data_IF_870697237364
#
_entry.id   IF_870697237364
#
_cell.length_a   1.000
_cell.length_b   1.000
_cell.length_c   1.000
_cell.angle_alpha   90.00
_cell.angle_beta   90.00
_cell.angle_gamma   90.00
#
_symmetry.space_group_name_H-M   'P 1'
#
loop_
_entity.id
_entity.type
_entity.pdbx_description
1 polymer ?
#
# COMPACT_ATOMS: atom_id res chain seq x y z
N UNK A 1 -59.18 2.20 6.09
CA UNK A 1 -58.77 3.41 4.98
C UNK A 1 -57.42 3.80 4.66
N UNK A 2 -56.24 2.55 6.21
CA UNK A 2 -55.08 3.23 6.18
C UNK A 2 -54.41 2.19 5.20
N UNK A 3 -54.70 0.95 5.02
CA UNK A 3 -54.27 -0.60 4.50
C UNK A 3 -53.95 -0.54 2.55
N UNK A 4 -55.05 0.42 2.24
CA UNK A 4 -54.71 0.57 0.98
C UNK A 4 -53.66 1.63 0.74
N UNK A 5 -53.46 2.69 1.21
CA UNK A 5 -52.24 3.34 0.73
C UNK A 5 -50.98 3.17 1.13
N UNK A 6 -50.72 1.83 1.95
CA UNK A 6 -49.45 1.00 2.08
C UNK A 6 -49.13 0.21 0.95
N UNK A 7 -50.18 -0.05 0.16
CA UNK A 7 -50.27 -1.25 -1.40
C UNK A 7 -49.76 -0.58 -1.95
N UNK A 8 -49.95 0.67 -2.47
CA UNK A 8 -49.92 1.70 -3.15
C UNK A 8 -48.14 1.83 -3.62
N UNK A 9 -47.62 2.21 -2.05
CA UNK A 9 -46.46 2.85 -2.21
C UNK A 9 -45.49 1.65 -2.35
N UNK A 10 -45.57 0.50 -1.86
CA UNK A 10 -44.78 -0.95 -2.11
C UNK A 10 -44.81 -1.58 -3.78
N UNK A 11 -45.91 -1.07 -4.23
CA UNK A 11 -45.82 -1.12 -6.01
C UNK A 11 -45.32 0.20 -6.60
N UNK A 12 -45.23 0.59 -6.09
CA UNK A 12 -44.32 2.15 -6.87
C UNK A 12 -43.36 2.59 -6.44
N UNK A 13 -42.90 1.24 -5.67
CA UNK A 13 -41.07 1.19 -5.18
C UNK A 13 -40.40 -0.18 -5.70
N UNK A 14 -41.45 -1.25 -6.84
CA UNK A 14 -40.97 -2.27 -6.98
C UNK A 14 -40.71 -2.14 -8.33
N UNK A 15 -41.08 -0.80 -9.03
CA UNK A 15 -41.07 -0.93 -10.29
C UNK A 15 -39.97 -0.26 -10.53
N UNK A 16 -39.48 0.66 -9.81
CA UNK A 16 -37.85 1.06 -9.97
C UNK A 16 -36.55 0.25 -9.96
N UNK A 17 -36.60 -1.33 -9.87
CA UNK A 17 -35.87 -2.06 -9.57
C UNK A 17 -35.58 -2.59 -10.75
N UNK A 18 -36.26 -2.21 -11.96
CA UNK A 18 -36.35 -3.47 -13.10
C UNK A 18 -35.83 -2.61 -14.40
N UNK A 19 -34.64 -1.77 -14.22
CA UNK A 19 -34.35 -1.42 -15.32
C UNK A 19 -32.64 -0.90 -15.00
N UNK A 20 -31.91 -1.71 -14.77
CA UNK A 20 -30.60 -1.82 -14.37
C UNK A 20 -29.65 -3.55 -15.26
N UNK A 21 -30.26 -3.22 -16.53
CA UNK A 21 -29.68 -4.67 -17.25
C UNK A 21 -28.36 -3.43 -17.82
N UNK A 22 -27.28 -4.54 -16.80
CA UNK A 22 -26.46 -5.05 -17.83
C UNK A 22 -26.28 -3.82 -18.96
N UNK A 23 -25.49 -3.08 -18.41
CA UNK A 23 -24.17 -2.34 -18.47
C UNK A 23 -22.85 -3.29 -18.30
N UNK A 24 -22.86 -4.52 -19.09
CA UNK A 24 -21.80 -4.79 -19.44
C UNK A 24 -20.69 -4.13 -20.03
N UNK A 25 -20.46 -3.09 -19.42
CA UNK A 25 -18.64 -2.36 -20.37
C UNK A 25 -18.12 -3.80 -20.74
N UNK A 26 -18.60 -4.46 -21.78
CA UNK A 26 -17.66 -4.98 -22.68
C UNK A 26 -16.61 -4.31 -22.87
N UNK A 27 -15.42 -4.00 -22.06
CA UNK A 27 -14.05 -2.93 -22.02
C UNK A 27 -13.34 -3.10 -23.29
N UNK A 28 -13.85 -2.88 -24.15
CA UNK A 28 -13.53 -2.99 -25.89
C UNK A 28 -11.73 -3.00 -25.58
N UNK A 29 -11.20 -3.50 -25.57
CA UNK A 29 -9.66 -4.09 -25.62
C UNK A 29 -9.17 -3.60 -27.61
N UNK A 30 -10.10 -2.34 -28.07
CA UNK A 30 -8.83 -1.55 -29.08
C UNK A 30 -7.87 -1.25 -28.94
N UNK A 31 -7.40 -1.33 -29.98
CA UNK A 31 -5.51 -0.63 -30.20
C UNK A 31 -5.60 0.26 -29.66
N UNK A 32 -5.87 1.34 -28.91
CA UNK A 32 -4.63 2.66 -28.71
C UNK A 32 -3.89 2.45 -27.50
N UNK A 33 -2.70 2.25 -28.02
CA UNK A 33 -1.52 1.74 -26.66
C UNK A 33 -2.17 3.08 -25.84
N UNK A 34 -1.98 2.65 -24.77
CA UNK A 34 -2.49 3.73 -23.56
C UNK A 34 -0.68 3.82 -23.38
N UNK A 35 -0.53 5.46 -23.01
CA UNK A 35 1.03 5.78 -22.62
C UNK A 35 1.37 4.82 -21.51
N UNK A 36 0.54 4.07 -20.50
CA UNK A 36 0.88 3.56 -19.51
C UNK A 36 1.44 2.32 -20.25
N UNK A 37 1.39 1.64 -21.05
CA UNK A 37 1.52 0.57 -22.15
C UNK A 37 3.20 1.06 -22.90
N UNK A 38 2.82 2.18 -23.90
CA UNK A 38 3.95 2.84 -24.19
C UNK A 38 5.42 2.48 -23.19
N UNK A 39 5.17 3.02 -21.77
CA UNK A 39 6.28 3.20 -20.82
C UNK A 39 6.80 2.00 -20.12
N UNK A 40 5.50 1.11 -19.93
CA UNK A 40 5.99 -0.08 -19.67
C UNK A 40 6.70 -1.40 -20.63
N UNK A 41 6.55 -1.20 -22.13
CA UNK A 41 7.27 -1.50 -23.39
C UNK A 41 8.39 -0.67 -23.26
N UNK A 42 9.00 0.22 -23.05
CA UNK A 42 10.49 0.75 -23.13
C UNK A 42 11.27 0.15 -21.56
N UNK A 43 10.15 0.24 -20.48
CA UNK A 43 10.76 -0.07 -19.30
C UNK A 43 11.76 -1.67 -19.81
N UNK A 44 10.50 -2.77 -20.55
CA UNK A 44 10.93 -4.20 -20.63
C UNK A 44 12.09 -4.60 -21.65
N UNK A 45 11.88 -3.11 -22.25
CA UNK A 45 13.09 -2.82 -23.87
C UNK A 45 14.39 -2.58 -22.63
N UNK A 46 14.45 -1.26 -21.97
CA UNK A 46 15.52 -1.64 -20.84
C UNK A 46 15.64 -2.39 -20.15
N UNK A 47 15.26 -3.48 -19.71
CA UNK A 47 15.37 -4.58 -18.77
C UNK A 47 16.40 -5.59 -20.27
N UNK A 48 15.84 -5.76 -21.14
CA UNK A 48 16.21 -6.96 -22.20
C UNK A 48 17.56 -6.05 -22.59
N UNK A 49 17.99 -5.15 -22.45
CA UNK A 49 18.93 -4.24 -23.25
C UNK A 49 20.18 -4.53 -21.80
N UNK A 50 19.98 -4.52 -21.21
CA UNK A 50 20.30 -4.67 -19.78
C UNK A 50 20.96 -6.33 -19.83
N UNK A 51 19.98 -7.14 -19.99
CA UNK A 51 20.61 -8.51 -20.13
C UNK A 51 21.55 -8.91 -21.21
N UNK A 52 21.30 -7.88 -22.52
CA UNK A 52 22.08 -8.05 -23.44
C UNK A 52 23.70 -7.38 -23.04
N UNK A 53 23.64 -6.74 -22.36
CA UNK A 53 24.59 -5.99 -22.10
C UNK A 53 24.81 -4.85 -22.88
N UNK A 54 24.14 -4.35 -23.32
CA UNK A 54 24.08 -3.08 -24.37
C UNK A 54 23.69 -1.81 -23.69
N UNK A 55 24.31 -1.26 -23.00
CA UNK A 55 24.45 0.09 -22.41
C UNK A 55 24.16 0.71 -22.75
N UNK A 56 24.88 1.08 -24.33
CA UNK A 56 24.24 2.44 -24.95
C UNK A 56 22.88 2.71 -25.45
N UNK A 57 22.43 1.24 -25.78
CA UNK A 57 20.92 1.40 -26.07
C UNK A 57 20.16 1.71 -24.96
N UNK A 58 20.36 0.79 -23.91
CA UNK A 58 19.96 1.19 -22.70
C UNK A 58 19.08 2.34 -22.26
N UNK A 59 20.58 3.41 -22.08
CA UNK A 59 20.72 4.53 -22.23
C UNK A 59 19.40 5.31 -22.71
N UNK A 60 19.39 5.20 -24.35
CA UNK A 60 18.91 6.11 -25.00
C UNK A 60 17.29 5.67 -24.67
N UNK A 61 17.13 4.28 -24.65
CA UNK A 61 16.08 3.65 -24.30
C UNK A 61 14.91 4.52 -22.65
N UNK A 62 16.42 4.76 -21.51
CA UNK A 62 15.53 5.32 -20.79
C UNK A 62 15.22 7.11 -20.56
N UNK A 63 16.24 7.38 -21.70
CA UNK A 63 15.98 9.04 -22.30
C UNK A 63 14.56 9.50 -22.72
N UNK A 64 14.13 7.99 -23.80
CA UNK A 64 13.31 7.80 -24.25
C UNK A 64 11.57 7.83 -23.04
N UNK A 65 11.78 6.56 -22.11
CA UNK A 65 10.80 6.73 -21.49
C UNK A 65 10.89 8.01 -20.24
N UNK A 66 11.86 8.75 -20.27
CA UNK A 66 11.97 10.11 -19.20
C UNK A 66 11.38 11.38 -20.21
N UNK A 67 11.29 11.71 -21.40
CA UNK A 67 10.82 12.55 -22.15
C UNK A 67 9.33 11.91 -22.47
N UNK A 68 8.69 10.28 -22.41
CA UNK A 68 7.75 10.11 -22.67
C UNK A 68 6.96 10.45 -21.53
N UNK A 69 7.35 10.49 -20.43
CA UNK A 69 6.45 10.78 -19.18
C UNK A 69 6.59 12.21 -18.90
N UNK A 70 7.22 12.72 -18.94
CA UNK A 70 7.44 14.12 -19.04
C UNK A 70 6.41 15.09 -19.31
N UNK A 71 6.44 14.58 -20.87
CA UNK A 71 5.33 15.33 -21.88
C UNK A 71 4.00 15.21 -21.29
N UNK A 72 3.67 13.86 -20.79
CA UNK A 72 2.45 13.78 -20.74
C UNK A 72 1.64 14.34 -19.23
N UNK A 73 0.23 14.67 -19.81
CA UNK A 73 -0.79 15.88 -19.23
C UNK A 73 -1.24 14.79 -17.74
N UNK A 74 -0.49 14.80 -16.58
CA UNK A 74 -1.25 14.13 -15.14
C UNK A 74 -2.00 14.20 -14.65
N UNK A 75 -2.66 15.86 -15.36
CA UNK A 75 -3.76 16.20 -14.64
C UNK A 75 -5.46 15.38 -15.59
N UNK A 76 -4.92 15.02 -16.59
CA UNK A 76 -6.39 14.53 -17.18
C UNK A 76 -6.22 12.57 -16.58
N UNK A 77 -5.21 11.97 -16.54
CA UNK A 77 -5.22 10.64 -15.93
C UNK A 77 -5.76 10.55 -14.38
N UNK A 78 -5.44 11.80 -13.48
CA UNK A 78 -6.15 11.93 -11.89
C UNK A 78 -4.69 10.97 -11.31
N UNK A 79 -3.66 10.85 -11.66
CA UNK A 79 -2.62 10.20 -10.66
C UNK A 79 -2.16 11.15 -9.56
N UNK A 80 -2.08 10.68 -8.31
CA UNK A 80 -1.41 11.34 -7.58
C UNK A 80 -0.08 12.14 -7.53
N UNK A 81 0.42 12.67 -6.63
CA UNK A 81 2.09 13.33 -6.79
C UNK A 81 2.71 12.31 -6.25
N UNK A 82 2.36 11.61 -5.59
CA UNK A 82 2.55 9.94 -4.82
C UNK A 82 2.83 9.35 -6.14
N UNK A 83 2.37 8.72 -7.25
CA UNK A 83 2.40 7.68 -8.08
C UNK A 83 3.13 8.65 -8.92
N UNK A 84 3.52 9.63 -9.87
CA UNK A 84 4.05 10.66 -10.02
C UNK A 84 5.47 10.82 -9.88
N UNK A 85 6.03 10.85 -8.45
CA UNK A 85 7.46 10.72 -7.66
C UNK A 85 7.75 9.28 -7.40
N UNK A 86 6.98 8.49 -7.63
CA UNK A 86 7.67 7.08 -7.73
C UNK A 86 7.97 6.79 -8.50
N UNK A 87 7.60 6.87 -9.93
CA UNK A 87 7.89 6.64 -11.58
C UNK A 87 9.11 7.37 -11.48
N UNK A 88 8.94 8.74 -11.00
CA UNK A 88 10.16 9.90 -11.46
C UNK A 88 11.53 9.32 -10.76
N UNK A 89 11.20 8.86 -9.95
CA UNK A 89 12.32 8.42 -8.96
C UNK A 89 12.83 6.96 -9.49
N UNK A 90 12.02 6.43 -9.92
CA UNK A 90 12.39 5.29 -10.48
C UNK A 90 12.70 5.45 -11.79
N UNK A 91 12.53 6.43 -12.67
CA UNK A 91 13.57 6.19 -14.02
C UNK A 91 14.64 7.20 -13.62
N UNK A 92 14.69 8.12 -12.51
CA UNK A 92 16.02 8.67 -12.52
C UNK A 92 17.22 7.78 -11.71
N UNK A 93 16.81 7.22 -10.63
CA UNK A 93 17.48 5.82 -10.08
C UNK A 93 18.31 5.01 -10.92
N UNK A 94 17.47 4.94 -12.48
CA UNK A 94 17.63 3.56 -13.73
C UNK A 94 18.48 4.53 -14.20
N UNK A 95 18.73 5.98 -14.83
CA UNK A 95 19.68 6.94 -15.43
C UNK A 95 20.64 7.13 -14.48
N UNK A 96 20.75 7.52 -13.34
CA UNK A 96 22.17 7.33 -12.61
C UNK A 96 23.13 5.96 -12.64
N UNK A 97 22.01 4.95 -12.37
CA UNK A 97 22.80 3.86 -12.63
C UNK A 97 24.01 3.82 -13.63
N UNK A 98 23.20 4.05 -14.54
CA UNK A 98 23.03 3.58 -16.37
C UNK A 98 24.48 4.81 -16.38
N UNK A 99 24.94 6.10 -15.85
CA UNK A 99 25.75 7.10 -16.01
C UNK A 99 27.15 6.80 -14.76
N UNK A 100 26.73 6.03 -13.74
CA UNK A 100 28.02 5.37 -13.12
C UNK A 100 29.25 5.10 -13.63
N UNK A 101 30.83 5.70 -13.22
CA UNK A 101 31.66 5.41 -13.87
C UNK A 101 32.33 3.78 -13.89
N UNK A 102 31.27 3.37 -12.47
CA UNK A 102 31.94 1.86 -12.75
C UNK A 102 30.15 0.93 -12.71
N UNK A 103 29.88 0.09 -13.62
CA UNK A 103 28.48 -0.25 -13.56
C UNK A 103 28.73 -1.28 -12.71
N UNK A 104 27.87 -1.28 -11.78
CA UNK A 104 27.37 -2.91 -11.10
C UNK A 104 26.56 -3.90 -12.01
N UNK A 105 27.06 -4.86 -12.36
CA UNK A 105 26.12 -5.51 -13.12
C UNK A 105 24.18 -5.77 -12.52
N UNK A 106 24.55 -6.27 -10.93
CA UNK A 106 23.88 -6.99 -10.61
C UNK A 106 23.14 -5.51 -10.19
N UNK A 107 23.68 -4.52 -9.49
CA UNK A 107 22.36 -3.82 -9.39
C UNK A 107 21.97 -3.07 -10.27
N UNK A 108 22.80 -2.56 -11.52
CA UNK A 108 21.96 -2.66 -13.09
C UNK A 108 20.97 -3.05 -12.96
N UNK A 109 20.85 -4.57 -13.14
CA UNK A 109 19.61 -5.54 -13.05
C UNK A 109 18.41 -5.58 -12.24
N UNK A 110 18.76 -5.27 -11.01
CA UNK A 110 17.82 -4.80 -10.18
C UNK A 110 17.20 -3.48 -10.15
N UNK A 111 17.54 -2.43 -10.79
CA UNK A 111 17.11 -1.55 -11.03
C UNK A 111 16.15 -1.61 -12.06
N UNK A 112 16.60 -2.30 -13.21
CA UNK A 112 16.07 -1.82 -14.29
C UNK A 112 14.45 -3.57 -13.86
N UNK A 113 14.86 -4.30 -12.93
CA UNK A 113 13.61 -4.95 -12.65
C UNK A 113 12.16 -4.11 -11.90
N UNK A 114 13.18 -3.23 -11.10
CA UNK A 114 12.53 -2.37 -10.57
C UNK A 114 11.37 -0.99 -11.03
N UNK A 115 12.09 -1.28 -11.99
CA UNK A 115 11.66 -0.21 -12.88
C UNK A 115 10.35 -0.65 -14.14
N UNK A 116 10.60 -2.00 -14.10
CA UNK A 116 9.35 -2.71 -14.93
C UNK A 116 8.25 -2.90 -13.77
N UNK A 117 8.80 -3.01 -12.44
CA UNK A 117 7.59 -3.54 -11.61
C UNK A 117 6.87 -2.41 -11.42
N UNK A 118 7.31 -1.49 -11.25
CA UNK A 118 6.89 -0.22 -10.99
C UNK A 118 6.13 0.73 -12.10
N UNK A 119 5.99 0.22 -13.49
CA UNK A 119 5.30 0.80 -14.69
C UNK A 119 4.46 -0.74 -14.69
N UNK A 120 4.15 -1.96 -14.39
CA UNK A 120 3.62 -2.50 -14.96
C UNK A 120 2.53 -2.66 -14.21
N UNK A 121 2.32 -2.38 -13.01
CA UNK A 121 1.33 -2.41 -11.98
C UNK A 121 0.43 -1.42 -12.68
N UNK A 122 0.82 0.21 -13.21
CA UNK A 122 0.03 0.83 -14.00
C UNK A 122 -1.27 0.03 -14.95
N UNK A 123 -0.49 -1.03 -15.54
CA UNK A 123 -1.24 -2.10 -16.96
C UNK A 123 -2.02 -3.30 -16.13
N UNK A 124 -1.37 -3.71 -15.20
CA UNK A 124 -1.73 -5.55 -14.64
C UNK A 124 -2.31 -5.09 -13.54
N UNK A 125 -3.40 -4.47 -13.01
CA UNK A 125 -3.77 -4.75 -12.08
C UNK A 125 -4.27 -5.84 -11.15
N UNK A 126 -4.45 -7.06 -11.78
CA UNK A 126 -4.92 -7.97 -11.10
C UNK A 126 -3.79 -8.91 -10.97
N UNK A 127 -2.89 -8.99 -12.00
CA UNK A 127 -1.99 -10.00 -11.74
C UNK A 127 -0.61 -9.28 -12.06
N UNK A 128 -0.38 -8.09 -11.13
CA UNK A 128 1.33 -7.85 -11.79
C UNK A 128 2.56 -8.19 -11.97
N UNK A 129 3.75 -8.18 -12.23
CA UNK A 129 5.09 -8.78 -12.59
C UNK A 129 5.87 -9.23 -10.64
N UNK A 130 5.54 -7.97 -10.22
CA UNK A 130 6.01 -7.48 -9.42
C UNK A 130 5.60 -8.74 -7.88
N UNK A 131 3.94 -9.58 -8.08
CA UNK A 131 4.24 -10.71 -7.23
C UNK A 131 5.01 -12.18 -7.36
N UNK A 132 5.95 -11.48 -8.95
CA UNK A 132 6.84 -12.78 -8.39
C UNK A 132 8.30 -12.71 -7.37
N UNK A 133 8.20 -11.34 -6.92
CA UNK A 133 8.79 -11.28 -6.08
C UNK A 133 8.48 -11.96 -4.28
N UNK A 134 7.20 -11.97 -4.70
CA UNK A 134 7.01 -12.25 -3.38
C UNK A 134 7.40 -14.13 -2.61
N UNK A 135 8.17 -15.06 -3.24
CA UNK A 135 8.92 -16.08 -2.63
C UNK A 135 10.19 -15.40 -2.37
N UNK A 136 10.87 -14.52 -2.61
CA UNK A 136 12.08 -14.18 -2.14
C UNK A 136 12.22 -13.34 -1.17
N UNK A 137 10.93 -12.52 -0.90
CA UNK A 137 10.43 -11.99 0.44
C UNK A 137 10.40 -13.11 1.52
N UNK A 138 9.27 -14.18 1.43
CA UNK A 138 8.88 -15.09 2.57
C UNK A 138 10.72 -15.80 2.52
N UNK A 139 11.27 -15.94 2.05
CA UNK A 139 12.91 -16.26 2.03
C UNK A 139 13.31 -15.66 2.81
N UNK A 140 13.32 -14.36 2.60
CA UNK A 140 13.47 -13.98 4.07
C UNK A 140 13.72 -13.62 5.44
N UNK A 141 12.21 -13.53 5.04
CA UNK A 141 11.55 -13.19 6.30
C UNK A 141 11.94 -14.95 7.39
N UNK A 142 12.35 -16.02 6.35
CA UNK A 142 12.71 -17.29 7.02
C UNK A 142 13.56 -16.85 7.52
N UNK A 143 14.66 -16.23 6.74
CA UNK A 143 15.97 -16.30 7.83
C UNK A 143 16.35 -15.24 8.77
N UNK A 144 15.67 -14.60 8.94
CA UNK A 144 14.96 -13.32 10.35
C UNK A 144 14.36 -14.33 11.12
N UNK A 145 13.68 -15.36 10.82
CA UNK A 145 12.81 -16.40 11.73
C UNK A 145 14.26 -17.31 12.51
N UNK A 146 14.81 -17.53 11.51
CA UNK A 146 15.91 -18.62 12.22
C UNK A 146 17.00 -17.93 12.62
N UNK A 147 17.40 -16.66 12.30
CA UNK A 147 18.10 -15.93 13.59
C UNK A 147 18.00 -15.53 14.45
N UNK A 148 16.49 -15.10 14.72
CA UNK A 148 16.27 -15.01 15.65
C UNK A 148 15.51 -16.32 16.87
N UNK A 149 15.81 -17.13 16.28
CA UNK A 149 15.70 -18.37 17.12
C UNK A 149 16.99 -19.08 17.60
N UNK A 150 17.84 -18.50 16.32
CA UNK A 150 19.22 -19.29 17.10
C UNK A 150 19.59 -18.02 18.36
N UNK A 151 19.09 -16.49 18.40
CA UNK A 151 19.49 -15.61 19.28
C UNK A 151 20.38 -14.83 18.74
N UNK A 152 20.73 -14.96 17.72
CA UNK A 152 22.29 -14.44 17.39
C UNK A 152 21.69 -12.83 16.73
N UNK A 153 22.10 -11.83 17.52
CA UNK A 153 21.43 -10.40 17.35
C UNK A 153 22.03 -9.91 15.71
N UNK A 154 23.46 -9.79 15.64
CA UNK A 154 24.38 -9.79 14.95
C UNK A 154 23.70 -10.09 13.50
N UNK A 155 23.16 -11.71 12.96
CA UNK A 155 22.76 -12.64 12.00
C UNK A 155 21.66 -11.73 11.38
N UNK A 156 20.49 -11.87 12.77
CA UNK A 156 19.17 -11.07 12.73
C UNK A 156 19.29 -9.44 11.78
N UNK A 157 20.56 -9.08 12.42
CA UNK A 157 20.39 -7.96 11.58
C UNK A 157 21.26 -7.36 10.14
N UNK A 158 21.18 -8.48 9.85
CA UNK A 158 21.92 -8.68 8.52
C UNK A 158 20.67 -9.56 7.55
N UNK A 159 19.87 -10.31 8.08
CA UNK A 159 19.25 -10.82 7.87
C UNK A 159 17.75 -9.85 7.24
N UNK A 160 17.70 -8.63 8.36
CA UNK A 160 16.85 -7.36 8.33
C UNK A 160 17.08 -6.57 7.41
N UNK A 161 18.42 -6.72 6.99
CA UNK A 161 18.66 -5.94 6.03
C UNK A 161 18.99 -6.75 5.05
N UNK A 162 19.03 -7.71 4.41
CA UNK A 162 18.63 -8.35 3.31
C UNK A 162 17.18 -8.32 2.92
N UNK A 163 16.35 -8.65 3.92
CA UNK A 163 14.96 -8.28 3.16
C UNK A 163 14.74 -7.29 3.05
N UNK A 164 15.40 -5.64 3.37
CA UNK A 164 15.00 -4.37 3.04
C UNK A 164 15.40 -4.44 1.89
N UNK A 165 17.00 -4.98 1.05
CA UNK A 165 17.12 -4.94 0.49
C UNK A 165 16.11 -5.41 -1.03
N UNK A 166 15.49 -7.05 -0.39
CA UNK A 166 14.66 -7.38 -1.52
C UNK A 166 13.61 -6.36 -1.39
N UNK A 167 12.92 -6.24 -0.41
CA UNK A 167 11.58 -5.30 -0.04
C UNK A 167 11.64 -3.97 -1.19
N UNK A 168 12.65 -3.19 -1.20
CA UNK A 168 13.10 -1.82 -1.91
C UNK A 168 13.07 -2.05 -3.55
N UNK A 169 13.11 -3.52 -3.63
CA UNK A 169 12.62 -3.77 -5.27
C UNK A 169 11.03 -3.41 -5.32
N UNK A 170 10.45 -4.38 -5.00
CA UNK A 170 8.88 -4.02 -4.58
C UNK A 170 8.24 -2.62 -4.32
N UNK A 171 9.09 -1.70 -3.72
CA UNK A 171 8.26 -0.61 -2.68
C UNK A 171 7.86 0.60 -3.55
N UNK A 172 8.55 0.74 -4.79
CA UNK A 172 7.64 1.44 -5.29
C UNK A 172 6.36 0.97 -6.47
N UNK A 173 6.25 -0.15 -6.56
CA UNK A 173 4.84 -1.04 -7.20
C UNK A 173 4.11 -1.13 -6.15
N UNK A 174 3.96 -1.43 -4.43
CA UNK A 174 3.47 -1.32 -3.56
C UNK A 174 2.90 -0.31 -3.51
N UNK A 175 3.92 1.65 -3.54
CA UNK A 175 3.30 2.63 -2.99
C UNK A 175 2.28 3.15 -4.49
N UNK A 176 2.18 1.97 -5.22
CA UNK A 176 1.22 2.98 -6.62
C UNK A 176 0.46 2.05 -6.20
N UNK A 177 0.10 0.60 -5.97
CA UNK A 177 -0.89 -0.10 -5.80
C UNK A 177 -1.84 -0.51 -4.64
N UNK A 178 -1.03 0.30 -3.28
CA UNK A 178 -1.46 0.09 -2.32
C UNK A 178 -1.24 1.33 -1.40
N UNK A 179 -1.88 1.28 -0.26
CA UNK A 179 -1.91 2.53 0.43
C UNK A 179 -0.70 2.71 1.30
N UNK A 180 0.39 4.26 1.28
CA UNK A 180 1.41 3.98 1.70
C UNK A 180 1.39 3.93 3.35
N UNK A 181 0.46 3.60 3.85
CA UNK A 181 0.42 3.10 5.36
C UNK A 181 1.12 1.81 5.73
N UNK A 182 0.78 0.59 4.50
CA UNK A 182 1.58 -0.28 4.84
C UNK A 182 2.78 0.06 4.80
N UNK A 183 3.70 0.66 3.38
CA UNK A 183 5.46 0.89 4.10
C UNK A 183 5.39 1.17 5.18
N UNK A 184 5.16 2.45 5.65
CA UNK A 184 5.19 2.92 6.84
C UNK A 184 5.62 1.99 7.99
N UNK A 185 4.47 1.70 7.91
CA UNK A 185 4.48 -0.05 9.19
C UNK A 185 5.29 -0.85 9.16
N UNK A 186 5.91 -1.17 7.67
CA UNK A 186 7.04 -2.12 7.33
C UNK A 186 8.36 -1.67 7.92
N UNK A 187 7.78 -0.96 7.53
CA UNK A 187 9.56 0.02 7.74
C UNK A 187 9.47 0.28 9.88
N UNK A 188 8.83 0.37 9.93
CA UNK A 188 8.53 0.60 11.69
C UNK A 188 9.13 -0.74 12.34
N UNK A 189 8.45 -1.84 11.65
CA UNK A 189 8.86 -3.50 11.97
C UNK A 189 10.46 -3.38 12.13
N UNK A 190 10.91 -3.16 10.51
CA UNK A 190 12.32 -3.36 10.02
C UNK A 190 12.89 -2.91 11.31
N UNK A 191 12.49 -1.09 11.62
CA UNK A 191 13.72 -0.53 12.60
C UNK A 191 13.14 -0.99 13.71
N UNK A 192 12.15 -1.25 14.00
CA UNK A 192 12.13 -2.54 15.08
C UNK A 192 13.44 -3.52 15.90
N UNK A 193 13.10 -4.41 14.84
CA UNK A 193 13.85 -5.65 14.68
C UNK A 193 15.15 -5.39 14.62
N UNK A 194 15.85 -4.35 14.13
CA UNK A 194 17.48 -3.82 14.47
C UNK A 194 17.54 -3.37 15.28
N UNK A 195 16.60 -3.07 15.89
CA UNK A 195 17.30 -2.18 17.45
C UNK A 195 17.17 -2.86 18.70
N UNK A 196 15.97 -3.57 18.49
CA UNK A 196 15.38 -4.76 19.39
C UNK A 196 16.32 -5.95 19.69
N UNK A 197 16.30 -6.05 21.28
CA UNK A 197 17.47 -7.23 21.28
C UNK A 197 16.76 -8.29 22.15
N UNK A 198 15.26 -8.11 22.71
CA UNK A 198 14.31 -9.08 22.99
C UNK A 198 13.65 -9.88 22.24
N UNK A 199 14.47 -11.09 21.68
CA UNK A 199 14.01 -12.30 20.68
C UNK A 199 12.69 -12.54 20.85
N UNK A 200 11.58 -12.34 22.18
CA UNK A 200 10.91 -13.13 22.10
C UNK A 200 10.05 -11.84 21.26
N UNK A 201 10.07 -10.51 21.93
CA UNK A 201 8.96 -9.55 20.97
C UNK A 201 9.40 -9.62 19.64
N UNK A 202 10.70 -9.56 19.34
CA UNK A 202 10.81 -9.91 18.13
C UNK A 202 10.23 -10.95 17.12
N UNK A 203 10.42 -12.13 17.65
CA UNK A 203 9.48 -13.54 17.33
C UNK A 203 7.92 -12.69 16.66
N UNK A 204 7.65 -11.83 17.82
CA UNK A 204 6.26 -11.80 17.20
C UNK A 204 6.14 -10.77 15.64
N UNK A 205 6.58 -9.69 16.03
CA UNK A 205 6.95 -9.08 14.97
C UNK A 205 7.44 -10.05 13.47
N UNK A 206 8.13 -10.81 13.78
CA UNK A 206 8.55 -12.08 12.56
C UNK A 206 7.31 -12.49 11.82
N UNK A 207 6.40 -12.85 13.10
CA UNK A 207 5.44 -13.69 12.57
C UNK A 207 4.12 -12.61 11.73
N UNK A 208 4.24 -11.19 12.36
CA UNK A 208 3.14 -10.44 11.84
C UNK A 208 3.70 -10.58 10.93
N UNK A 209 5.43 -9.84 10.20
CA UNK A 209 5.77 -10.24 8.81
C UNK A 209 5.18 -11.50 8.28
N UNK A 210 5.52 -12.45 8.34
CA UNK A 210 5.43 -13.20 7.69
C UNK A 210 4.15 -13.55 7.24
N UNK A 211 2.93 -13.57 8.22
CA UNK A 211 1.81 -13.51 7.71
C UNK A 211 1.13 -11.88 6.67
N UNK A 212 2.09 -10.73 7.26
CA UNK A 212 1.79 -9.66 6.33
C UNK A 212 2.22 -9.73 4.69
N UNK A 213 3.51 -10.26 4.60
CA UNK A 213 3.54 -10.12 2.86
C UNK A 213 2.99 -10.70 2.26
N UNK A 214 2.42 -11.99 2.50
CA UNK A 214 1.59 -12.61 1.09
C UNK A 214 0.06 -11.80 1.45
N UNK A 215 -0.40 -11.37 2.25
CA UNK A 215 -1.77 -10.38 2.41
C UNK A 215 -1.11 -9.18 1.65
N UNK A 216 -0.25 -8.57 1.50
CA UNK A 216 0.67 -6.86 0.00
C UNK A 216 0.11 -8.11 -1.03
N UNK A 217 0.83 -9.01 -1.47
CA UNK A 217 0.91 -8.98 -2.22
C UNK A 217 -0.65 -9.78 -3.24
N UNK A 218 -1.68 -10.33 -1.89
CA UNK A 218 -2.79 -11.23 -2.67
C UNK A 218 -4.42 -10.40 -2.01
N UNK A 219 -3.86 -10.23 -1.19
CA UNK A 219 -4.89 -9.05 -0.28
C UNK A 219 -5.32 -8.21 -0.27
N UNK A 220 -6.56 -7.46 -0.23
CA UNK A 220 -7.23 -6.24 -0.15
C UNK A 220 -6.50 -4.99 0.77
N UNK A 221 -6.45 -3.89 0.26
CA UNK A 221 -6.18 -3.13 1.14
C UNK A 221 -6.66 -3.27 2.85
N UNK A 222 -7.51 -3.66 2.66
CA UNK A 222 -8.70 -3.60 4.12
C UNK A 222 -8.08 -4.85 4.66
N UNK A 223 -7.92 -6.03 4.18
CA UNK A 223 -7.02 -7.26 4.93
C UNK A 223 -5.64 -7.00 5.13
N UNK A 224 -4.97 -6.12 4.55
CA UNK A 224 -3.71 -5.77 5.15
C UNK A 224 -3.68 -4.98 6.13
N UNK A 225 -4.75 -3.85 6.09
CA UNK A 225 -4.59 -3.12 7.17
C UNK A 225 -5.35 -3.55 8.22
N UNK A 226 -6.16 -4.49 8.59
CA UNK A 226 -6.96 -5.65 9.89
C UNK A 226 -5.29 -6.60 10.18
N UNK A 227 -4.74 -6.66 9.73
CA UNK A 227 -3.67 -7.89 10.13
C UNK A 227 -2.49 -6.49 10.98
N UNK A 228 -2.43 -5.14 10.11
CA UNK A 228 -1.35 -4.19 10.84
C UNK A 228 -2.41 -3.24 11.84
N UNK A 229 -3.83 -3.24 12.44
CA UNK A 229 -4.17 -2.77 13.14
C UNK A 229 -3.40 -3.75 14.60
N UNK A 230 -2.61 -3.08 15.70
CA UNK A 230 -2.66 -3.58 16.32
C UNK A 230 -3.69 -3.53 17.20
N UNK A 231 -3.85 -4.97 17.89
CA UNK A 231 -4.94 -5.17 19.00
C UNK A 231 -4.89 -3.93 20.53
N UNK A 232 -4.88 -3.20 20.13
CA UNK A 232 -5.41 -2.41 20.78
C UNK A 232 -7.03 -2.30 20.79
N UNK A 233 -7.54 -3.04 20.79
CA UNK A 233 -8.74 -3.25 21.03
C UNK A 233 -9.20 -2.08 22.83
N UNK A 234 -8.89 -0.97 22.78
CA UNK A 234 -9.49 -0.45 23.47
C UNK A 234 -10.84 0.23 22.43
N UNK A 235 -12.12 -0.55 22.65
CA UNK A 235 -13.06 0.09 22.10
C UNK A 235 -13.24 1.67 22.15
N UNK A 236 -12.71 2.13 21.20
CA UNK A 236 -12.95 3.69 21.63
C UNK A 236 -14.68 4.16 21.33
N UNK A 237 -15.59 3.57 20.92
CA UNK A 237 -16.71 3.63 21.10
C UNK A 237 -17.53 3.67 23.13
N UNK A 238 -16.55 2.68 23.43
CA UNK A 238 -16.71 2.65 25.18
C UNK A 238 -16.27 3.87 25.71
N UNK A 239 -14.77 3.90 25.28
CA UNK A 239 -13.80 5.08 26.05
C UNK A 239 -15.15 6.16 26.01
N UNK A 240 -15.56 6.70 24.84
CA UNK A 240 -15.80 7.40 24.32
C UNK A 240 -17.07 7.81 25.41
N UNK A 241 -18.05 6.45 25.36
CA UNK A 241 -19.51 6.75 26.07
C UNK A 241 -18.75 6.86 27.51
N UNK A 242 -18.21 6.00 27.96
CA UNK A 242 -17.68 6.84 29.15
C UNK A 242 -17.15 8.21 29.74
N UNK A 243 -16.66 8.86 28.91
CA UNK A 243 -16.56 10.32 29.35
C UNK A 243 -17.43 10.93 28.82
N UNK A 244 -18.09 10.45 28.14
CA UNK A 244 -19.43 11.38 27.71
C UNK A 244 -20.74 10.78 29.13
N UNK A 245 -20.97 10.00 29.34
CA UNK A 245 -21.32 9.77 30.59
C UNK A 245 -20.91 10.21 32.06
N UNK A 246 -19.39 10.56 32.32
CA UNK A 246 -19.19 11.41 33.31
C UNK A 246 -19.31 13.06 33.16
N UNK A 247 -19.54 13.02 32.10
CA UNK A 247 -19.46 14.52 31.85
C UNK A 247 -20.78 15.08 32.06
N UNK A 248 -21.61 14.13 31.83
CA UNK A 248 -23.53 14.14 31.82
C UNK A 248 -23.80 14.25 33.46
N UNK A 249 -23.21 13.20 34.18
CA UNK A 249 -22.93 13.03 35.76
C UNK A 249 -22.59 14.60 36.12
N UNK A 250 -21.50 14.95 35.87
CA UNK A 250 -21.46 16.24 36.59
C UNK A 250 -22.24 17.54 36.47
N UNK A 251 -22.96 17.43 35.19
CA UNK A 251 -23.64 18.41 34.50
C UNK A 251 -24.62 18.68 35.37
N UNK A 252 -25.58 17.00 35.43
CA UNK A 252 -26.75 16.61 35.64
C UNK A 252 -27.06 16.91 37.76
N UNK A 253 -25.82 17.03 38.25
CA UNK A 253 -25.25 17.42 39.93
C UNK A 253 -25.40 18.85 39.96
N UNK A 254 -24.90 19.45 38.72
CA UNK A 254 -24.92 21.26 38.84
C UNK A 254 -26.13 21.99 38.59
N UNK A 255 -27.24 20.97 37.36
CA UNK A 255 -28.48 21.46 37.10
C UNK A 255 -29.46 21.49 38.68
N UNK A 256 -29.07 20.22 39.24
CA UNK A 256 -30.03 19.62 40.61
C UNK A 256 -30.04 20.80 41.22
N UNK A 257 -28.47 20.93 41.58
CA UNK A 257 -27.82 22.23 42.84
C UNK A 257 -28.30 23.32 42.11
N UNK A 258 -28.63 23.74 41.35
CA UNK A 258 -28.79 25.18 40.85
C UNK A 258 -30.57 25.39 40.86
N UNK A 259 -31.03 23.61 41.05
CA UNK A 259 -32.65 23.97 40.92
C UNK A 259 -33.31 24.15 42.53
N UNK A 260 -32.16 23.65 43.49
CA UNK A 260 -32.71 23.89 45.00
C UNK A 260 -32.55 25.60 45.17
N UNK A 261 -31.26 25.85 44.55
CA UNK A 261 -31.29 27.60 45.06
C UNK A 261 -31.71 28.50 44.32
N UNK A 262 -33.29 28.88 43.26
CA UNK A 262 -33.92 28.93 43.06
C UNK A 262 -35.50 28.73 43.83
N UNK A 263 -35.53 28.04 45.05
CA UNK A 263 -36.61 27.62 45.67
C UNK A 263 -36.51 28.20 46.88
N UNK A 264 -35.49 29.01 47.36
CA UNK A 264 -35.00 29.20 48.47
C UNK A 264 -35.25 30.89 48.33
N UNK A 265 -35.78 31.35 46.95
CA UNK A 265 -35.68 32.85 47.18
C UNK A 265 -37.46 33.29 46.98
N UNK A 266 -37.69 32.29 47.08
CA UNK A 266 -39.64 32.77 46.66
C UNK A 266 -40.24 32.02 47.90
N UNK A 267 -39.86 32.63 49.42
CA UNK A 267 -40.21 32.31 50.70
C UNK A 267 -40.38 34.17 51.39
#
# INVERSE_FOLDING_TARGET
MWIRLCLILVILNGFFFWNISDTWAEDKWSAEKTKEQEWLQLALQIQKQIGQQNVVEAKSTVTKLAISFSKTNFQMKKYSLRVISALSNTILEMDEQLNQALIDPEGLAARARKLVYSFDVLVHTNQPLWHNAEPELQRSVGGMKQSNQEQKHEDLREAVRQFQKSFDLVRPAILISKSPSILQRVDSMLAFLEKNRNFSENETIIQLLEQLIPNIFHGSDQDVMRLLKPTVQMPMPMVIIWLISTILIVLSYFLWKKYEGTKARTE
#
